data_IF_897946768873
#
_entry.id   IF_897946768873
#
_cell.length_a   1.000
_cell.length_b   1.000
_cell.length_c   1.000
_cell.angle_alpha   90.00
_cell.angle_beta   90.00
_cell.angle_gamma   90.00
#
_symmetry.space_group_name_H-M   'P 1'
#
loop_
_entity.id
_entity.type
_entity.pdbx_description
1 polymer ?
#
# COMPACT_ATOMS: atom_id res chain seq x y z
N UNK A 1 12.71 -14.93 -10.92
CA UNK A 1 11.48 -14.23 -11.78
C UNK A 1 10.83 -14.96 -12.70
N UNK A 2 9.58 -14.94 -12.45
CA UNK A 2 8.90 -16.01 -14.19
C UNK A 2 8.76 -14.81 -14.73
N UNK A 3 9.82 -14.75 -15.99
CA UNK A 3 8.87 -13.84 -16.82
C UNK A 3 7.63 -13.59 -17.25
N UNK A 4 6.73 -12.51 -17.14
CA UNK A 4 5.67 -12.28 -17.38
C UNK A 4 5.39 -11.83 -18.78
N UNK A 5 4.44 -12.12 -19.41
CA UNK A 5 4.09 -11.70 -21.01
C UNK A 5 3.07 -10.44 -20.48
N UNK A 6 3.90 -9.32 -20.70
CA UNK A 6 2.96 -8.24 -20.27
C UNK A 6 2.90 -7.59 -22.00
N UNK A 7 1.15 -7.38 -22.50
CA UNK A 7 1.37 -6.58 -24.00
C UNK A 7 1.89 -5.22 -23.85
N UNK A 8 2.46 -4.98 -25.30
CA UNK A 8 2.51 -3.37 -25.19
C UNK A 8 1.16 -2.61 -24.99
N UNK A 9 1.20 -1.28 -24.38
CA UNK A 9 0.40 -0.51 -24.08
C UNK A 9 -0.67 -0.03 -25.14
N UNK A 10 -1.59 -0.41 -25.76
CA UNK A 10 -2.88 0.04 -26.90
C UNK A 10 -4.10 0.68 -25.73
N UNK A 11 -4.36 2.18 -26.37
CA UNK A 11 -4.85 2.99 -25.56
C UNK A 11 -6.55 2.64 -25.90
N UNK A 12 -6.95 1.48 -25.77
CA UNK A 12 -8.27 0.92 -26.02
C UNK A 12 -8.55 0.44 -24.59
N UNK A 13 -10.13 0.69 -24.65
CA UNK A 13 -10.98 -0.08 -23.27
C UNK A 13 -10.50 -1.85 -22.59
N UNK A 14 -10.08 -1.56 -21.78
CA UNK A 14 -10.05 -2.86 -20.91
C UNK A 14 -11.36 -3.82 -21.48
N UNK A 15 -11.38 -5.14 -21.66
CA UNK A 15 -12.52 -5.83 -21.77
C UNK A 15 -11.90 -7.00 -21.03
N UNK A 16 -13.22 -7.77 -20.22
CA UNK A 16 -13.02 -8.78 -19.23
C UNK A 16 -12.98 -10.22 -20.35
N UNK A 17 -12.30 -11.05 -19.90
CA UNK A 17 -12.34 -12.44 -20.74
C UNK A 17 -13.35 -13.32 -19.35
N UNK A 18 -13.84 -14.51 -20.06
CA UNK A 18 -15.07 -14.93 -19.46
C UNK A 18 -13.87 -16.60 -18.20
N UNK A 19 -14.29 -16.33 -16.84
CA UNK A 19 -13.74 -16.97 -16.07
C UNK A 19 -13.73 -18.62 -16.63
N UNK A 20 -12.69 -19.29 -16.68
CA UNK A 20 -12.90 -20.63 -17.06
C UNK A 20 -13.90 -21.57 -16.43
N UNK A 21 -13.55 -21.36 -14.83
CA UNK A 21 -14.52 -22.16 -13.73
C UNK A 21 -15.17 -21.44 -12.89
N UNK A 22 -16.02 -21.94 -12.26
CA UNK A 22 -16.86 -20.85 -10.54
C UNK A 22 -15.96 -20.56 -9.90
N UNK A 23 -14.91 -21.82 -9.96
CA UNK A 23 -14.15 -21.52 -8.70
C UNK A 23 -12.89 -20.57 -9.00
N UNK A 24 -12.47 -19.70 -10.18
CA UNK A 24 -11.85 -19.12 -11.04
C UNK A 24 -11.76 -17.67 -10.84
N UNK A 25 -10.79 -17.09 -9.79
CA UNK A 25 -10.88 -15.38 -9.56
C UNK A 25 -9.46 -14.74 -10.85
N UNK A 26 -9.52 -13.50 -10.32
CA UNK A 26 -8.42 -12.78 -11.08
C UNK A 26 -7.63 -12.20 -10.21
N UNK A 27 -6.09 -12.21 -10.70
CA UNK A 27 -5.88 -11.31 -9.66
C UNK A 27 -4.99 -9.98 -10.64
N UNK A 28 -4.72 -9.36 -9.70
CA UNK A 28 -4.07 -7.92 -9.91
C UNK A 28 -2.78 -7.77 -9.81
N UNK A 29 -2.15 -7.84 -10.74
CA UNK A 29 -0.10 -7.45 -10.26
C UNK A 29 0.30 -6.54 -10.96
N UNK A 30 0.65 -5.76 -10.29
CA UNK A 30 1.30 -4.16 -10.80
C UNK A 30 2.65 -4.93 -11.25
N UNK A 31 3.13 -4.74 -12.20
CA UNK A 31 4.27 -4.53 -13.11
C UNK A 31 5.11 -3.10 -13.23
N UNK A 32 6.22 -3.80 -13.55
CA UNK A 32 7.69 -2.31 -14.12
C UNK A 32 8.60 -3.20 -14.96
N UNK A 33 8.87 -2.07 -16.16
CA UNK A 33 9.65 -2.32 -17.24
C UNK A 33 10.72 -1.84 -16.95
N UNK A 34 12.26 -2.49 -16.26
CA UNK A 34 13.72 -1.76 -15.59
C UNK A 34 14.46 -1.09 -16.55
N UNK A 35 14.34 -1.24 -17.91
CA UNK A 35 14.91 -0.93 -19.46
C UNK A 35 14.35 0.67 -19.45
N UNK A 36 12.46 1.03 -19.31
CA UNK A 36 12.39 1.57 -19.95
C UNK A 36 12.46 2.94 -19.63
N UNK A 37 12.80 3.74 -20.55
CA UNK A 37 13.96 5.11 -20.07
C UNK A 37 12.80 6.23 -19.54
N UNK A 38 11.30 5.90 -20.25
CA UNK A 38 10.17 7.32 -19.30
C UNK A 38 9.19 5.78 -19.25
N UNK A 39 8.77 6.19 -18.42
CA UNK A 39 7.24 5.44 -17.84
C UNK A 39 6.39 6.06 -18.87
N UNK A 40 5.12 4.92 -19.12
CA UNK A 40 4.03 5.78 -19.86
C UNK A 40 3.63 6.68 -18.58
N UNK A 41 2.95 7.79 -19.49
CA UNK A 41 2.52 8.80 -18.69
C UNK A 41 1.14 9.52 -19.66
N UNK A 42 0.25 9.70 -18.89
CA UNK A 42 -1.41 10.67 -19.33
C UNK A 42 -0.94 11.78 -18.68
N UNK A 43 -0.73 13.21 -19.57
CA UNK A 43 -0.53 14.75 -18.93
C UNK A 43 0.23 14.94 -17.66
N UNK A 44 1.94 13.90 -18.12
CA UNK A 44 2.89 14.21 -17.56
C UNK A 44 2.71 12.78 -15.84
N UNK A 45 1.45 12.75 -15.59
CA UNK A 45 1.30 11.82 -14.42
C UNK A 45 2.05 10.23 -14.82
N UNK A 46 2.63 9.86 -14.68
CA UNK A 46 3.19 8.34 -14.59
C UNK A 46 2.14 6.98 -14.55
N UNK A 47 1.22 6.63 -15.12
CA UNK A 47 0.30 5.39 -15.42
C UNK A 47 0.64 4.36 -14.23
N UNK A 48 0.05 3.66 -13.56
CA UNK A 48 -0.07 2.49 -12.67
C UNK A 48 -0.20 1.74 -13.66
N UNK A 49 0.73 0.40 -14.21
CA UNK A 49 0.91 -0.35 -14.61
C UNK A 49 0.63 -1.92 -14.61
N UNK A 50 -0.56 -2.20 -14.64
CA UNK A 50 -1.34 -3.50 -14.20
C UNK A 50 -1.54 -4.83 -15.56
N UNK A 51 -1.48 -5.93 -14.49
CA UNK A 51 -1.80 -6.98 -15.10
C UNK A 51 -2.75 -8.12 -14.60
N UNK A 52 -3.92 -8.47 -15.35
CA UNK A 52 -4.92 -8.86 -14.37
C UNK A 52 -4.54 -10.79 -15.09
N UNK A 53 -4.44 -11.51 -13.93
CA UNK A 53 -3.95 -12.92 -14.30
C UNK A 53 -5.06 -14.02 -13.73
N UNK A 54 -5.85 -15.08 -14.13
CA UNK A 54 -6.89 -15.77 -14.05
C UNK A 54 -6.04 -17.26 -13.18
N UNK A 55 -6.74 -17.47 -11.84
CA UNK A 55 -6.20 -18.41 -11.30
C UNK A 55 -7.42 -18.99 -10.46
N UNK A 56 -7.39 -20.85 -10.34
CA UNK A 56 -8.07 -21.24 -9.57
C UNK A 56 -7.63 -20.88 -7.60
N UNK A 57 -9.06 -20.83 -7.48
CA UNK A 57 -8.75 -20.26 -5.96
C UNK A 57 -8.28 -22.09 -4.93
N UNK A 58 -9.03 -22.58 -5.43
CA UNK A 58 -8.71 -23.92 -4.83
C UNK A 58 -7.66 -24.36 -4.99
N UNK A 59 -6.45 -24.10 -5.56
CA UNK A 59 -4.93 -24.36 -5.70
C UNK A 59 -4.26 -23.20 -4.82
N UNK A 60 -4.93 -22.55 -3.81
CA UNK A 60 -4.56 -22.05 -3.05
C UNK A 60 -3.67 -20.60 -2.99
N UNK A 61 -3.33 -20.23 -4.09
CA UNK A 61 -3.05 -18.99 -4.66
C UNK A 61 -2.58 -18.06 -3.57
N UNK A 62 -1.01 -17.79 -3.64
CA UNK A 62 -0.92 -17.03 -2.91
C UNK A 62 -0.23 -15.12 -3.03
N UNK A 63 -1.73 -14.56 -2.62
CA UNK A 63 -2.39 -13.16 -2.94
C UNK A 63 -2.59 -12.06 -1.65
N UNK A 64 -2.49 -10.99 -1.75
CA UNK A 64 -3.23 -9.97 -0.70
C UNK A 64 -4.25 -9.40 -1.31
N UNK A 65 -5.07 -8.98 -0.07
CA UNK A 65 -6.31 -8.37 -0.19
C UNK A 65 -6.66 -7.34 -0.26
N UNK A 66 -6.91 -6.38 -1.29
CA UNK A 66 -7.40 -4.78 -0.67
C UNK A 66 -8.92 -4.96 -0.55
N UNK A 67 -9.54 -4.73 0.30
CA UNK A 67 -10.80 -4.28 0.82
C UNK A 67 -11.08 -2.84 1.02
N UNK A 68 -12.14 -2.06 0.16
CA UNK A 68 -12.06 -0.55 0.47
C UNK A 68 -13.52 -0.17 -0.11
N UNK A 69 -13.69 0.76 0.08
CA UNK A 69 -15.15 1.44 -0.36
C UNK A 69 -15.08 1.75 -1.89
N UNK A 70 -16.01 2.06 -2.73
CA UNK A 70 -15.75 2.74 -4.03
C UNK A 70 -16.35 4.30 -4.08
N UNK A 71 -16.94 4.81 -3.01
CA UNK A 71 -17.44 6.11 -2.83
C UNK A 71 -16.22 6.86 -1.98
N UNK A 72 -16.44 7.69 -1.96
CA UNK A 72 -15.97 8.82 -0.74
C UNK A 72 -15.18 8.12 0.77
N UNK A 73 -14.26 7.91 1.11
CA UNK A 73 -13.74 7.18 2.28
C UNK A 73 -14.05 8.20 3.16
N UNK A 74 -14.62 9.69 3.22
CA UNK A 74 -14.60 10.19 4.30
C UNK A 74 -15.89 10.31 4.70
N UNK A 75 -16.89 10.42 3.86
CA UNK A 75 -18.44 10.34 4.40
C UNK A 75 -19.04 9.41 3.34
N UNK A 76 -19.57 8.55 4.03
CA UNK A 76 -21.01 7.43 4.07
C UNK A 76 -21.73 8.20 2.81
N UNK A 77 -22.51 9.30 2.64
CA UNK A 77 -23.36 9.83 2.20
C UNK A 77 -23.13 9.88 0.90
N UNK A 78 -23.94 9.60 -0.20
CA UNK A 78 -24.15 9.56 -1.80
C UNK A 78 -24.04 10.48 -2.56
N UNK A 79 -24.14 11.89 -2.07
CA UNK A 79 -24.89 12.78 -2.54
C UNK A 79 -23.86 14.14 -2.24
N UNK A 80 -22.58 14.04 -1.93
CA UNK A 80 -22.15 15.35 -2.19
C UNK A 80 -21.64 15.28 -3.51
N UNK A 81 -21.35 16.67 -3.97
CA UNK A 81 -20.46 16.82 -4.85
C UNK A 81 -19.14 16.99 -4.55
N UNK A 82 -18.36 15.70 -4.42
CA UNK A 82 -16.92 15.89 -3.88
C UNK A 82 -16.02 15.09 -4.80
N UNK A 83 -15.11 15.42 -4.57
CA UNK A 83 -13.82 15.38 -5.42
C UNK A 83 -14.02 13.47 -5.30
N UNK A 84 -14.37 12.70 -4.63
CA UNK A 84 -14.42 11.26 -5.24
C UNK A 84 -15.52 11.12 -5.82
N UNK A 85 -16.76 11.92 -6.26
CA UNK A 85 -17.71 11.68 -6.93
C UNK A 85 -17.47 10.66 -8.62
N UNK A 86 -18.59 10.49 -8.82
CA UNK A 86 -18.35 9.34 -10.23
C UNK A 86 -17.52 10.17 -11.40
N UNK A 87 -17.85 11.18 -11.51
CA UNK A 87 -17.23 12.39 -12.96
C UNK A 87 -15.23 12.28 -12.14
N UNK A 88 -14.70 12.05 -11.47
CA UNK A 88 -13.11 11.62 -10.70
C UNK A 88 -12.57 10.25 -11.37
N UNK A 89 -12.36 9.98 -12.59
CA UNK A 89 -11.81 9.06 -13.12
C UNK A 89 -10.71 9.21 -13.00
N UNK A 90 -10.00 8.10 -12.92
CA UNK A 90 -8.37 8.27 -13.02
C UNK A 90 -7.73 7.06 -13.78
N UNK A 91 -7.28 7.15 -15.27
CA UNK A 91 -6.49 6.24 -15.69
C UNK A 91 -5.33 5.13 -15.02
N UNK A 92 -5.80 3.56 -14.98
CA UNK A 92 -4.14 2.85 -14.96
C UNK A 92 -4.50 1.96 -16.25
N UNK A 93 -3.24 1.31 -15.98
CA UNK A 93 -3.43 0.05 -17.52
C UNK A 93 -3.13 -1.17 -16.73
N UNK A 94 -4.08 -1.82 -17.28
CA UNK A 94 -4.51 -3.29 -17.13
C UNK A 94 -4.10 -4.42 -18.60
N UNK A 95 -2.92 -5.05 -18.23
CA UNK A 95 -3.01 -5.70 -19.98
C UNK A 95 -3.04 -4.90 -21.05
N UNK A 96 -1.90 -3.87 -20.98
CA UNK A 96 -1.86 -2.61 -21.81
C UNK A 96 -3.05 -2.26 -22.46
N UNK A 97 -4.00 -2.07 -21.36
CA UNK A 97 -5.77 -1.42 -22.07
C UNK A 97 -5.94 -0.63 -20.95
N UNK A 98 -6.36 0.71 -21.37
CA UNK A 98 -6.96 1.99 -20.05
C UNK A 98 -8.03 0.99 -19.85
N UNK A 99 -8.07 1.49 -18.30
CA UNK A 99 -9.29 0.98 -17.44
C UNK A 99 -9.44 2.06 -16.23
N UNK A 100 -10.58 2.96 -16.49
CA UNK A 100 -10.61 4.00 -15.33
C UNK A 100 -11.52 4.14 -14.48
N UNK A 101 -10.77 4.55 -13.04
CA UNK A 101 -11.33 3.92 -11.80
C UNK A 101 -11.35 5.23 -10.98
N UNK A 102 -12.37 4.96 -9.97
CA UNK A 102 -12.82 6.03 -8.71
C UNK A 102 -11.53 6.31 -8.19
N UNK A 103 -11.50 7.84 -7.65
CA UNK A 103 -11.00 8.27 -7.05
C UNK A 103 -9.70 7.92 -5.70
N UNK A 104 -10.97 7.05 -5.20
CA UNK A 104 -10.75 6.42 -3.81
C UNK A 104 -10.10 5.09 -4.19
N UNK A 105 -10.27 4.35 -4.85
CA UNK A 105 -9.46 2.60 -5.56
C UNK A 105 -8.27 3.20 -5.93
N UNK A 106 -8.46 4.29 -7.19
CA UNK A 106 -7.02 4.51 -7.34
C UNK A 106 -5.76 5.27 -6.10
N UNK A 107 -6.31 5.58 -5.13
CA UNK A 107 -5.57 6.17 -4.31
C UNK A 107 -5.49 4.81 -3.60
N UNK A 108 -5.94 3.73 -2.94
CA UNK A 108 -5.61 2.90 -2.38
C UNK A 108 -4.89 1.44 -3.62
N UNK A 109 -4.56 1.89 -4.53
CA UNK A 109 -3.47 1.30 -5.30
C UNK A 109 -2.55 1.68 -5.88
N UNK A 110 -2.15 3.59 -5.24
CA UNK A 110 -0.97 4.41 -5.36
C UNK A 110 -0.06 3.51 -3.94
N UNK A 111 -1.31 3.67 -3.08
CA UNK A 111 -0.69 3.17 -1.43
C UNK A 111 -0.19 1.76 -1.85
N UNK A 112 -0.99 0.73 -2.27
CA UNK A 112 -0.54 -0.06 -2.39
C UNK A 112 0.17 -0.26 -3.25
N UNK A 113 0.93 -0.07 -4.61
CA UNK A 113 1.94 0.07 -5.32
C UNK A 113 3.34 0.46 -4.34
N UNK A 114 3.15 1.49 -3.77
CA UNK A 114 3.90 1.65 -2.43
C UNK A 114 4.74 1.06 -1.44
N UNK A 115 3.26 0.32 -1.20
CA UNK A 115 3.93 -0.80 0.15
C UNK A 115 4.82 -1.41 -0.54
N UNK A 116 4.23 -2.30 -1.74
CA UNK A 116 4.61 -2.99 -2.62
C UNK A 116 6.15 -2.76 -3.38
N UNK A 117 6.65 -1.92 -3.66
CA UNK A 117 7.57 -1.54 -4.44
C UNK A 117 8.87 -1.02 -3.37
N UNK A 118 9.63 -2.15 -2.76
CA UNK A 118 10.89 -1.71 -1.44
C UNK A 118 11.80 -1.20 -2.57
N UNK A 119 12.07 -1.71 -3.73
CA UNK A 119 13.26 -1.21 -4.61
C UNK A 119 12.88 -0.14 -5.17
N UNK A 120 12.53 0.61 -5.58
CA UNK A 120 12.32 1.97 -6.12
C UNK A 120 12.07 2.93 -4.47
N UNK A 121 12.40 2.50 -3.46
CA UNK A 121 12.13 3.85 -2.19
C UNK A 121 13.00 4.72 -2.63
N UNK A 122 12.72 5.89 -2.82
CA UNK A 122 13.38 7.48 -2.77
C UNK A 122 13.50 7.60 -0.89
N UNK A 123 14.68 8.02 -0.77
CA UNK A 123 14.93 9.05 0.45
C UNK A 123 14.74 10.35 0.18
N UNK A 124 13.89 11.26 1.40
CA UNK A 124 13.36 12.22 1.15
C UNK A 124 14.47 13.24 1.00
N UNK A 125 15.81 13.20 1.02
CA UNK A 125 16.86 14.86 0.89
C UNK A 125 16.57 15.13 -0.46
N UNK A 126 17.09 14.16 -1.38
CA UNK A 126 17.61 14.01 -2.44
C UNK A 126 16.58 13.18 -3.48
N UNK A 127 15.83 12.44 -3.08
CA UNK A 127 14.93 11.38 -4.23
C UNK A 127 15.90 10.13 -4.56
N UNK A 128 16.73 10.40 -3.95
CA UNK A 128 17.58 8.62 -4.51
C UNK A 128 17.05 7.62 -4.50
N UNK A 129 17.21 6.27 -5.04
CA UNK A 129 16.93 5.42 -4.97
C UNK A 129 18.13 4.31 -4.63
N UNK A 130 17.95 3.14 -4.12
CA UNK A 130 18.93 2.28 -3.13
C UNK A 130 19.60 2.29 -4.41
N UNK A 131 19.53 2.01 -5.67
CA UNK A 131 20.44 1.44 -6.76
C UNK A 131 21.43 2.71 -6.52
N UNK A 132 21.30 3.72 -6.53
CA UNK A 132 21.91 5.26 -6.44
C UNK A 132 23.10 5.14 -5.31
N UNK A 133 22.83 4.96 -4.19
CA UNK A 133 23.32 4.75 -3.13
C UNK A 133 24.33 3.83 -3.19
N UNK A 134 23.88 2.70 -3.46
CA UNK A 134 24.61 1.62 -3.92
C UNK A 134 25.89 1.41 -4.95
N UNK A 135 25.89 2.60 -5.78
CA UNK A 135 26.20 2.82 -6.66
C UNK A 135 27.46 4.12 -5.90
N UNK A 136 27.31 4.64 -5.25
CA UNK A 136 28.33 5.77 -4.48
C UNK A 136 28.68 4.83 -3.59
N UNK A 137 28.33 4.05 -2.72
CA UNK A 137 29.44 3.88 -1.66
C UNK A 137 30.40 2.64 -2.65
N UNK A 138 30.31 2.37 -4.18
CA UNK A 138 30.96 1.14 -5.04
C UNK A 138 30.57 -0.24 -4.21
N UNK A 139 29.04 -0.43 -4.11
CA UNK A 139 28.56 -1.53 -3.47
C UNK A 139 28.26 -2.57 -4.93
N UNK A 140 29.46 -2.94 -5.51
CA UNK A 140 28.90 -3.77 -7.28
C UNK A 140 28.10 -4.78 -6.70
N UNK A 141 28.44 -5.79 -5.82
CA UNK A 141 27.40 -6.58 -5.73
C UNK A 141 25.95 -6.84 -5.22
N UNK A 142 26.17 -5.16 -4.64
CA UNK A 142 24.22 -4.77 -3.68
C UNK A 142 23.46 -4.12 -5.09
N UNK A 143 24.49 -3.57 -6.27
CA UNK A 143 23.95 -3.25 -7.64
C UNK A 143 23.29 -3.67 -8.35
N UNK A 144 24.43 -5.43 -8.76
CA UNK A 144 23.95 -6.13 -9.12
C UNK A 144 22.17 -7.31 -8.90
N UNK A 145 22.29 -6.84 -7.62
CA UNK A 145 21.07 -7.35 -6.78
C UNK A 145 20.09 -7.17 -7.05
N UNK A 146 19.86 -5.64 -6.54
CA UNK A 146 19.02 -4.76 -6.71
C UNK A 146 18.73 -4.56 -8.73
N UNK A 147 19.60 -4.61 -9.72
CA UNK A 147 19.31 -4.54 -11.06
C UNK A 147 18.88 -5.69 -11.46
N UNK A 148 19.03 -7.22 -10.56
CA UNK A 148 18.23 -8.52 -10.99
C UNK A 148 17.13 -8.29 -10.51
N UNK A 149 16.64 -7.92 -9.68
CA UNK A 149 15.58 -7.37 -8.53
C UNK A 149 14.23 -6.39 -9.17
N UNK A 150 15.06 -6.33 -10.52
CA UNK A 150 13.77 -4.77 -11.23
C UNK A 150 13.82 -3.58 -10.96
N UNK A 151 15.19 -3.11 -10.06
CA UNK A 151 15.74 -1.76 -9.80
C UNK A 151 15.57 -0.71 -11.36
N UNK A 152 14.81 -0.09 -11.44
CA UNK A 152 14.93 0.78 -12.18
C UNK A 152 16.05 1.93 -12.94
N UNK A 153 16.73 0.95 -14.12
CA UNK A 153 17.76 1.49 -14.55
C UNK A 153 17.92 3.19 -14.14
N UNK A 154 17.36 3.74 -15.26
CA UNK A 154 16.77 5.20 -15.51
C UNK A 154 16.26 5.82 -14.70
N UNK A 155 15.89 5.95 -13.70
CA UNK A 155 15.29 6.16 -12.21
C UNK A 155 16.32 7.62 -12.08
N UNK A 156 15.78 8.91 -11.92
CA UNK A 156 16.48 10.38 -11.82
C UNK A 156 16.22 10.58 -10.11
N UNK A 157 16.91 11.15 -9.91
CA UNK A 157 17.02 12.15 -8.08
C UNK A 157 16.70 13.41 -8.30
N UNK A 158 16.88 13.83 -7.80
CA UNK A 158 16.09 15.39 -7.50
C UNK A 158 16.84 16.55 -8.68
N UNK A 159 17.84 16.19 -8.79
CA UNK A 159 19.05 16.69 -9.98
C UNK A 159 18.82 16.21 -11.27
N UNK A 160 17.74 15.79 -11.44
CA UNK A 160 17.82 14.38 -13.00
C UNK A 160 19.27 13.91 -13.26
N UNK A 161 19.75 13.41 -12.16
CA UNK A 161 20.96 12.61 -12.39
C UNK A 161 20.04 11.03 -12.06
N UNK A 162 20.72 10.26 -12.93
CA UNK A 162 20.46 8.71 -12.99
C UNK A 162 22.28 7.60 -12.00
N UNK A 163 21.65 6.12 -11.87
CA UNK A 163 22.84 5.76 -11.25
C UNK A 163 23.95 6.03 -12.13
N UNK A 164 23.90 6.06 -13.37
CA UNK A 164 25.39 6.12 -14.09
C UNK A 164 26.06 7.43 -14.04
N UNK A 165 25.13 8.27 -14.02
CA UNK A 165 25.59 10.22 -14.01
C UNK A 165 26.87 9.81 -12.24
N UNK A 166 26.25 9.43 -11.57
CA UNK A 166 26.59 8.98 -9.75
C UNK A 166 27.94 8.13 -9.91
N UNK A 167 28.02 6.90 -10.78
CA UNK A 167 29.21 6.41 -11.19
C UNK A 167 29.77 6.61 -11.99
N UNK A 168 30.18 7.53 -12.96
CA UNK A 168 30.81 8.46 -13.79
C UNK A 168 31.41 9.67 -12.80
N UNK A 169 30.66 10.43 -12.21
CA UNK A 169 31.15 11.48 -11.00
C UNK A 169 32.40 10.81 -10.43
N UNK A 170 32.27 9.82 -9.75
CA UNK A 170 32.67 8.90 -8.67
C UNK A 170 33.65 7.98 -9.30
N UNK A 171 34.04 8.36 -11.04
CA UNK A 171 35.18 7.10 -11.50
C UNK A 171 35.15 5.44 -11.73
N UNK A 172 33.84 5.52 -11.31
CA UNK A 172 33.07 3.65 -10.80
C UNK A 172 33.37 2.92 -11.96
N UNK A 173 34.25 2.94 -13.10
CA UNK A 173 34.43 2.12 -14.09
C UNK A 173 33.64 1.11 -14.27
N UNK A 174 33.53 -0.02 -13.16
CA UNK A 174 33.28 -1.39 -13.29
C UNK A 174 31.59 -1.39 -12.96
N UNK A 175 31.20 -0.60 -12.30
CA UNK A 175 29.58 -0.20 -12.29
C UNK A 175 29.48 0.56 -13.27
N UNK A 176 30.39 1.36 -13.89
CA UNK A 176 29.42 2.16 -15.21
C UNK A 176 29.44 0.90 -16.29
N UNK A 177 29.85 -0.35 -16.69
CA UNK A 177 30.28 -0.97 -17.07
C UNK A 177 29.36 -2.33 -16.71
N UNK A 178 28.69 -2.29 -15.93
CA UNK A 178 27.70 -3.14 -15.31
C UNK A 178 26.32 -3.01 -15.85
N UNK A 179 26.58 -1.27 -15.31
CA UNK A 179 25.24 -0.40 -15.90
C UNK A 179 24.54 -0.40 -17.06
N UNK A 180 25.59 -0.29 -18.19
CA UNK A 180 25.82 -0.51 -19.50
C UNK A 180 24.99 -1.79 -20.12
N UNK A 181 26.09 -2.55 -19.40
CA UNK A 181 25.35 -4.37 -19.74
C UNK A 181 23.76 -4.45 -19.08
N UNK A 182 23.25 -3.79 -17.90
CA UNK A 182 22.00 -4.08 -17.88
C UNK A 182 20.99 -2.86 -19.15
N UNK A 183 21.87 -2.45 -20.26
CA UNK A 183 20.84 -1.35 -20.29
C UNK A 183 20.88 0.04 -20.14
N UNK A 184 21.65 0.64 -19.64
CA UNK A 184 22.09 2.22 -18.88
C UNK A 184 22.35 2.94 -20.46
N UNK A 185 21.83 4.12 -20.47
CA UNK A 185 21.91 5.10 -21.54
C UNK A 185 22.98 6.11 -21.24
N UNK A 186 24.27 6.22 -21.51
CA UNK A 186 25.38 7.47 -21.30
C UNK A 186 24.46 9.06 -22.26
N UNK A 187 23.79 8.85 -22.61
CA UNK A 187 22.70 9.81 -23.47
C UNK A 187 22.13 10.79 -22.77
N UNK A 188 21.47 10.16 -21.16
CA UNK A 188 20.73 10.91 -20.59
C UNK A 188 21.32 11.81 -20.18
N UNK A 189 20.18 13.17 -20.19
CA UNK A 189 20.66 14.72 -19.56
C UNK A 189 19.76 14.41 -18.30
N UNK A 190 21.24 15.28 -17.43
CA UNK A 190 20.22 15.57 -15.84
C UNK A 190 20.00 17.67 -16.31
N UNK A 191 19.30 17.67 -14.89
CA UNK A 191 18.90 19.67 -14.99
C UNK A 191 19.75 20.02 -15.06
N UNK A 192 21.50 19.83 -15.43
CA UNK A 192 22.20 21.17 -15.46
C UNK A 192 22.58 20.70 -17.53
N UNK A 193 21.78 19.65 -18.02
CA UNK A 193 22.21 19.60 -18.99
C UNK A 193 23.74 18.93 -19.53
N UNK A 194 23.88 18.43 -18.51
CA UNK A 194 25.24 17.12 -18.63
C UNK A 194 24.93 15.68 -18.56
N UNK A 195 25.54 15.42 -19.54
CA UNK A 195 25.49 13.81 -19.47
C UNK A 195 26.54 13.23 -18.44
N UNK A 196 26.45 11.54 -18.22
CA UNK A 196 27.25 10.72 -17.33
C UNK A 196 28.51 11.04 -18.05
N UNK A 197 28.38 10.75 -19.27
CA UNK A 197 30.06 11.15 -19.59
C UNK A 197 31.08 12.72 -19.49
N UNK A 198 30.44 13.68 -19.07
CA UNK A 198 30.34 14.95 -18.96
C UNK A 198 31.20 15.04 -17.60
N UNK A 199 30.74 13.70 -16.98
CA UNK A 199 31.42 13.65 -15.77
C UNK A 199 32.27 12.80 -15.50
N UNK A 200 32.63 11.93 -16.34
CA UNK A 200 34.19 11.28 -16.13
C UNK A 200 35.38 11.90 -16.65
N UNK A 201 35.90 12.05 -14.96
CA UNK A 201 37.16 12.45 -15.25
C UNK A 201 38.41 11.61 -15.78
N UNK A 202 39.32 12.23 -16.62
CA UNK A 202 40.62 10.65 -16.92
C UNK A 202 42.05 11.84 -15.97
N UNK A 203 42.14 11.16 -14.97
CA UNK A 203 43.14 11.44 -14.19
C UNK A 203 44.23 10.39 -14.10
N UNK A 204 43.95 9.57 -14.59
CA UNK A 204 44.82 8.21 -14.64
C UNK A 204 45.06 7.91 -15.65
N UNK A 205 46.70 7.10 -16.11
CA UNK A 205 46.22 6.57 -17.44
C UNK A 205 45.62 5.49 -17.46
N UNK A 206 45.36 4.46 -16.77
CA UNK A 206 44.26 3.79 -17.06
C UNK A 206 42.86 3.51 -17.39
N UNK A 207 42.63 4.99 -16.77
CA UNK A 207 41.20 5.72 -16.89
C UNK A 207 40.86 5.69 -18.79
N UNK A 208 42.08 6.28 -19.82
CA UNK A 208 42.07 6.13 -21.03
C UNK A 208 41.38 4.74 -21.73
N UNK A 209 41.81 3.55 -21.13
CA UNK A 209 41.51 1.95 -21.29
C UNK A 209 39.71 1.33 -20.83
N UNK A 210 39.40 2.25 -19.76
CA UNK A 210 38.27 2.19 -19.43
C UNK A 210 37.29 3.41 -20.42
N UNK A 211 37.69 4.25 -20.63
CA UNK A 211 37.04 5.52 -21.41
C UNK A 211 36.78 4.79 -22.72
N UNK A 212 37.58 4.35 -23.45
CA UNK A 212 37.86 3.81 -24.49
C UNK A 212 36.89 2.34 -25.22
N UNK A 213 36.52 1.83 -23.87
CA UNK A 213 35.68 0.54 -23.80
C UNK A 213 34.64 0.90 -23.69
N UNK A 214 34.17 2.10 -22.67
CA UNK A 214 32.73 2.95 -22.63
C UNK A 214 32.36 3.55 -24.21
N UNK A 215 33.35 4.07 -24.64
CA UNK A 215 33.10 4.96 -25.71
C UNK A 215 32.46 3.69 -27.35
N UNK A 216 33.25 3.01 -27.34
CA UNK A 216 32.92 1.64 -27.94
C UNK A 216 31.60 0.97 -27.72
N UNK A 217 31.96 0.95 -26.62
CA UNK A 217 30.19 0.10 -26.25
C UNK A 217 28.75 1.43 -26.67
N UNK A 218 29.38 2.24 -26.55
CA UNK A 218 28.33 3.38 -27.38
C UNK A 218 27.28 3.57 -28.41
N UNK A 219 29.04 3.31 -29.08
CA UNK A 219 29.11 3.16 -30.71
C UNK A 219 28.31 1.86 -31.41
N UNK A 220 27.92 0.86 -30.06
CA UNK A 220 27.22 -0.16 -30.84
C UNK A 220 25.32 0.31 -30.30
N UNK A 221 24.50 -0.81 -31.24
CA UNK A 221 23.26 -0.46 -30.93
C UNK A 221 22.99 -1.89 -29.53
N UNK A 222 21.80 -1.41 -29.26
CA UNK A 222 21.02 -1.97 -27.79
C UNK A 222 20.79 -3.50 -28.30
N UNK A 223 20.88 -3.99 -29.57
CA UNK A 223 20.40 -5.12 -29.89
C UNK A 223 21.84 -5.77 -29.90
N UNK A 224 22.65 -5.20 -30.89
CA UNK A 224 24.42 -5.58 -30.55
C UNK A 224 25.39 -5.71 -29.43
N UNK A 225 24.78 -4.92 -28.31
CA UNK A 225 25.18 -4.71 -27.42
C UNK A 225 25.33 -6.17 -26.06
N UNK A 226 24.64 -7.13 -26.40
CA UNK A 226 24.50 -8.50 -26.25
C UNK A 226 23.91 -8.36 -24.52
N UNK A 227 23.06 -7.01 -24.48
CA UNK A 227 22.91 -6.87 -22.75
C UNK A 227 22.44 -8.10 -21.95
N UNK A 228 22.71 -7.87 -20.83
CA UNK A 228 22.66 -9.04 -19.59
C UNK A 228 21.00 -9.75 -19.46
N UNK A 229 20.39 -10.82 -19.61
CA UNK A 229 19.12 -11.38 -20.35
C UNK A 229 18.30 -10.67 -18.73
N UNK A 230 17.56 -9.63 -18.18
CA UNK A 230 16.39 -9.52 -17.38
C UNK A 230 15.49 -9.26 -17.84
N UNK A 231 14.04 -9.80 -17.38
CA UNK A 231 13.18 -9.85 -17.78
C UNK A 231 12.65 -8.71 -18.01
N UNK A 232 11.98 -8.47 -19.60
CA UNK A 232 11.43 -7.22 -19.69
C UNK A 232 9.85 -6.34 -19.30
N UNK A 233 9.58 -6.90 -18.31
CA UNK A 233 8.58 -7.07 -17.46
C UNK A 233 8.81 -7.87 -16.28
N UNK A 234 8.71 -6.90 -14.79
CA UNK A 234 9.00 -7.06 -13.53
C UNK A 234 7.56 -7.16 -12.08
N UNK A 235 7.48 -8.24 -12.25
CA UNK A 235 6.12 -7.83 -11.25
C UNK A 235 6.69 -6.78 -10.28
N UNK A 236 5.78 -6.24 -9.19
CA UNK A 236 6.05 -5.48 -8.19
C UNK A 236 5.24 -6.35 -7.10
N UNK A 237 5.89 -6.82 -5.97
CA UNK A 237 5.68 -7.02 -5.10
C UNK A 237 4.72 -8.76 -5.33
N UNK A 238 3.41 -8.97 -4.24
CA UNK A 238 2.55 -9.55 -4.39
C UNK A 238 1.42 -9.54 -5.51
N UNK A 239 0.57 -10.36 -6.06
CA UNK A 239 -0.48 -10.59 -6.69
C UNK A 239 -1.36 -9.90 -5.69
N UNK A 240 -2.53 -9.04 -6.06
CA UNK A 240 -3.27 -8.37 -5.17
C UNK A 240 -5.10 -8.68 -5.98
N UNK A 241 -5.90 -9.24 -5.02
CA UNK A 241 -7.15 -9.20 -5.00
C UNK A 241 -8.13 -8.24 -4.78
N UNK A 242 -8.98 -7.71 -5.77
CA UNK A 242 -9.85 -6.46 -5.58
C UNK A 242 -11.14 -6.36 -6.08
N UNK A 243 -12.21 -6.36 -5.41
CA UNK A 243 -13.27 -6.21 -6.11
C UNK A 243 -13.50 -5.33 -7.48
N UNK A 244 -13.34 -4.01 -7.02
CA UNK A 244 -13.74 -3.34 -7.94
C UNK A 244 -13.05 -3.25 -9.57
N UNK A 245 -11.80 -4.49 -8.72
CA UNK A 245 -11.16 -4.75 -11.00
C UNK A 245 -11.15 -6.07 -10.87
N UNK A 246 -11.18 -7.03 -9.89
CA UNK A 246 -10.87 -8.74 -10.33
C UNK A 246 -12.27 -9.36 -11.03
N UNK A 247 -13.32 -8.85 -10.40
CA UNK A 247 -14.51 -9.00 -10.81
C UNK A 247 -15.14 -8.11 -12.09
N UNK A 248 -15.50 -8.65 -13.51
CA UNK A 248 -16.36 -7.99 -14.00
C UNK A 248 -17.70 -7.51 -13.64
N UNK A 249 -17.66 -5.90 -13.20
CA UNK A 249 -19.26 -5.82 -12.26
C UNK A 249 -20.33 -5.34 -13.53
N UNK A 250 -19.66 -5.23 -14.92
CA UNK A 250 -20.86 -5.33 -16.32
C UNK A 250 -21.62 -6.82 -16.31
N UNK A 251 -20.83 -7.98 -15.59
CA UNK A 251 -21.45 -8.94 -15.64
C UNK A 251 -22.15 -9.58 -14.47
N UNK A 252 -23.54 -9.70 -14.03
CA UNK A 252 -24.12 -10.10 -12.80
C UNK A 252 -24.50 -11.30 -12.62
N UNK A 253 -24.17 -12.48 -13.45
CA UNK A 253 -23.43 -13.97 -13.52
C UNK A 253 -21.98 -13.75 -12.38
N UNK A 254 -21.42 -13.68 -13.22
CA UNK A 254 -20.06 -13.25 -12.64
C UNK A 254 -19.82 -12.86 -11.40
N UNK A 255 -20.67 -11.22 -10.78
CA UNK A 255 -20.81 -10.97 -9.45
C UNK A 255 -21.47 -11.80 -8.21
N UNK A 256 -22.99 -12.55 -8.85
CA UNK A 256 -23.58 -13.34 -8.20
C UNK A 256 -21.98 -14.62 -7.74
N UNK A 257 -21.87 -15.38 -8.84
CA UNK A 257 -20.47 -16.60 -8.51
C UNK A 257 -19.46 -15.59 -7.33
N UNK A 258 -19.50 -14.55 -7.36
CA UNK A 258 -17.97 -13.82 -6.78
C UNK A 258 -18.93 -13.40 -5.37
N UNK A 259 -19.59 -13.44 -5.27
CA UNK A 259 -20.60 -13.38 -3.91
C UNK A 259 -20.39 -14.68 -3.07
N UNK A 260 -20.47 -15.39 -3.66
CA UNK A 260 -20.70 -16.81 -3.07
C UNK A 260 -18.95 -17.73 -2.60
N UNK A 261 -18.45 -16.36 -3.93
CA UNK A 261 -16.41 -17.01 -3.28
C UNK A 261 -15.92 -16.03 -1.94
N UNK A 262 -16.75 -15.25 -1.98
CA UNK A 262 -16.04 -13.82 -1.02
C UNK A 262 -15.55 -14.06 0.28
N UNK A 263 -16.02 -15.32 1.15
CA UNK A 263 -15.65 -15.74 2.42
C UNK A 263 -14.14 -16.42 1.72
N UNK A 264 -14.23 -17.55 0.94
CA UNK A 264 -13.14 -18.16 0.93
C UNK A 264 -12.26 -17.20 0.16
N UNK A 265 -12.26 -16.10 -0.56
CA UNK A 265 -10.98 -15.16 -1.14
C UNK A 265 -10.65 -14.61 0.06
N UNK A 266 -11.22 -14.00 1.21
CA UNK A 266 -10.61 -13.21 2.26
C UNK A 266 -9.88 -14.68 2.96
N UNK A 267 -10.65 -15.84 3.51
CA UNK A 267 -9.70 -16.99 3.96
C UNK A 267 -8.32 -17.28 3.60
N UNK A 268 -8.29 -17.12 2.03
CA UNK A 268 -7.42 -17.94 1.24
C UNK A 268 -6.19 -16.51 1.26
N UNK A 269 -6.37 -14.95 1.37
CA UNK A 269 -5.81 -14.35 1.41
C UNK A 269 -4.23 -14.34 2.43
N UNK A 270 -3.70 -13.66 2.19
CA UNK A 270 -2.20 -14.34 2.62
C UNK A 270 -2.31 -13.04 3.65
N UNK A 271 -2.58 -11.78 3.67
CA UNK A 271 -2.70 -10.49 4.12
C UNK A 271 -4.42 -9.77 3.41
N UNK A 272 -4.82 -8.76 4.42
CA UNK A 272 -5.83 -7.99 4.34
C UNK A 272 -5.51 -6.69 4.41
N UNK A 273 -5.73 -5.62 3.27
CA UNK A 273 -5.38 -4.45 3.64
C UNK A 273 -6.69 -3.51 3.33
N UNK A 274 -7.11 -3.25 4.49
CA UNK A 274 -8.12 -2.32 4.36
C UNK A 274 -8.21 -1.23 4.75
N UNK A 275 -8.07 -0.44 3.46
CA UNK A 275 -7.97 0.78 3.03
C UNK A 275 -9.59 1.65 3.54
N UNK A 276 -8.73 3.13 4.34
CA UNK A 276 -9.92 4.22 4.67
C UNK A 276 -10.09 5.03 3.88
N UNK A 277 -9.29 5.37 3.11
CA UNK A 277 -9.18 6.60 2.28
C UNK A 277 -7.39 7.33 2.74
N UNK A 278 -7.23 8.24 2.33
CA UNK A 278 -6.17 9.41 2.44
C UNK A 278 -6.56 10.09 3.35
N UNK A 279 -5.47 9.82 4.51
CA UNK A 279 -4.75 11.10 5.88
C UNK A 279 -5.67 12.76 5.37
N UNK A 280 -5.81 12.99 6.05
CA UNK A 280 -6.25 14.64 6.30
C UNK A 280 -5.67 15.26 8.04
N UNK A 281 -6.05 16.01 8.26
CA UNK A 281 -5.55 16.78 9.47
C UNK A 281 -6.57 16.36 10.61
N UNK A 282 -7.64 15.79 10.14
CA UNK A 282 -8.52 15.32 11.31
C UNK A 282 -8.47 14.26 11.91
N UNK A 283 -7.65 13.05 11.10
CA UNK A 283 -7.31 11.59 10.98
C UNK A 283 -5.97 11.25 11.48
N UNK A 284 -5.19 12.37 10.90
CA UNK A 284 -3.88 11.64 10.99
C UNK A 284 -3.04 11.37 12.63
N UNK A 285 -3.80 11.96 13.89
CA UNK A 285 -3.59 11.51 14.93
C UNK A 285 -3.84 10.56 15.69
N UNK A 286 -4.68 9.95 15.09
CA UNK A 286 -5.57 8.78 15.15
C UNK A 286 -4.73 7.61 15.56
N UNK A 287 -3.72 6.85 14.60
CA UNK A 287 -3.11 5.77 14.58
C UNK A 287 -2.02 5.90 16.30
N UNK A 288 -1.33 6.98 16.26
CA UNK A 288 -0.28 7.01 17.31
C UNK A 288 -0.93 7.04 18.56
N UNK A 289 -2.56 8.14 18.50
CA UNK A 289 -3.16 7.91 19.78
C UNK A 289 -3.69 6.76 20.40
N UNK A 290 -3.99 5.76 19.45
CA UNK A 290 -4.64 4.27 19.64
C UNK A 290 -3.41 3.55 20.35
N UNK A 291 -2.11 3.51 19.59
CA UNK A 291 -1.09 3.18 19.88
C UNK A 291 -0.77 3.20 21.36
N UNK A 292 -0.60 4.99 21.61
CA UNK A 292 -0.31 5.52 23.00
C UNK A 292 -1.00 4.80 24.01
N UNK A 293 -2.56 4.97 23.94
CA UNK A 293 -3.67 4.51 24.88
C UNK A 293 -3.24 3.12 25.15
N UNK A 294 -3.24 2.10 23.82
CA UNK A 294 -2.54 0.76 24.19
C UNK A 294 -1.73 0.75 25.23
N UNK A 295 -0.08 1.11 24.70
CA UNK A 295 0.86 1.03 25.61
C UNK A 295 1.00 1.39 26.89
N UNK A 296 -0.35 2.73 26.97
CA UNK A 296 -0.07 2.81 28.66
C UNK A 296 -1.04 2.23 29.46
N UNK A 297 -1.71 0.90 29.23
CA UNK A 297 -2.80 0.38 29.44
C UNK A 297 -1.56 -1.35 30.18
N UNK A 298 -0.80 -1.25 29.14
CA UNK A 298 0.28 -2.50 28.85
C UNK A 298 1.37 -2.44 29.88
N UNK A 299 1.98 -1.53 30.75
CA UNK A 299 2.51 -0.95 31.49
C UNK A 299 2.05 -1.98 33.29
N UNK A 300 2.40 -3.10 33.48
CA UNK A 300 2.37 -3.64 34.94
C UNK A 300 3.59 -2.46 35.46
N UNK A 301 2.61 -2.45 36.58
CA UNK A 301 3.57 -1.87 37.68
C UNK A 301 4.45 -2.92 38.51
N UNK A 302 4.83 -3.90 38.11
CA UNK A 302 5.65 -4.48 38.77
C UNK A 302 6.90 -4.39 37.79
N UNK A 303 7.24 -4.24 36.88
CA UNK A 303 8.05 -4.60 36.25
C UNK A 303 9.27 -3.35 36.50
N UNK A 304 9.38 -2.35 37.65
CA UNK A 304 10.28 -1.32 37.85
C UNK A 304 11.07 -1.74 39.01
N UNK A 305 11.62 -2.98 39.27
CA UNK A 305 12.43 -3.50 40.28
C UNK A 305 13.47 -3.89 39.48
N UNK A 306 14.35 -3.65 38.60
CA UNK A 306 15.93 -4.15 38.32
C UNK A 306 16.53 -3.05 37.40
N UNK A 307 17.65 -2.34 38.22
CA UNK A 307 18.88 -1.69 38.31
C UNK A 307 18.97 -1.21 36.98
N UNK A 308 19.82 0.17 37.39
CA UNK A 308 20.77 1.26 37.06
C UNK A 308 21.03 1.70 35.75
N UNK A 309 21.34 2.85 35.81
CA UNK A 309 22.04 3.92 35.48
C UNK A 309 21.98 4.90 34.12
N UNK A 310 20.89 5.63 33.85
CA UNK A 310 20.97 6.87 33.20
C UNK A 310 20.15 7.78 33.05
N UNK A 311 19.90 9.14 33.18
CA UNK A 311 18.46 9.95 32.62
C UNK A 311 17.24 9.46 32.37
N UNK A 312 16.72 10.48 33.36
CA UNK A 312 15.31 11.31 33.41
C UNK A 312 14.38 10.33 34.16
N UNK A 313 13.87 9.91 35.48
CA UNK A 313 12.37 9.47 35.38
C UNK A 313 11.59 10.27 34.94
N UNK A 314 10.70 9.10 34.19
CA UNK A 314 9.30 9.70 34.00
C UNK A 314 8.34 8.06 34.85
N UNK A 315 7.75 9.15 36.00
CA UNK A 315 6.82 8.31 36.51
C UNK A 315 5.88 7.87 35.70
N UNK A 316 5.24 6.95 36.13
CA UNK A 316 4.08 6.40 35.53
C UNK A 316 2.43 7.62 35.54
N UNK A 317 2.65 7.92 34.24
CA UNK A 317 1.26 8.93 33.70
C UNK A 317 0.62 8.27 33.09
N UNK A 318 -0.33 7.86 33.61
CA UNK A 318 -1.53 7.26 33.09
C UNK A 318 -1.95 8.20 31.58
N UNK A 319 -1.10 7.41 30.06
CA UNK A 319 -1.91 8.86 29.28
C UNK A 319 -3.32 8.71 29.02
N UNK A 320 -3.56 9.98 28.67
CA UNK A 320 -4.75 10.96 28.42
C UNK A 320 -4.96 10.94 27.10
N UNK A 321 -5.63 10.98 26.35
CA UNK A 321 -5.72 11.30 25.11
C UNK A 321 -6.09 13.25 25.39
N UNK A 322 -5.62 13.95 24.37
CA UNK A 322 -6.34 15.48 24.06
C UNK A 322 -7.66 15.70 23.54
N UNK A 323 -8.30 16.29 23.68
CA UNK A 323 -9.45 16.73 23.09
C UNK A 323 -9.39 16.58 21.44
N UNK A 324 -8.17 17.05 20.80
CA UNK A 324 -7.71 16.84 19.33
C UNK A 324 -7.73 15.29 18.79
N UNK A 325 -7.01 14.46 19.75
CA UNK A 325 -6.74 12.98 19.71
C UNK A 325 -8.05 12.80 19.83
N UNK A 326 -9.00 13.00 20.45
CA UNK A 326 -10.33 11.91 20.85
C UNK A 326 -10.82 12.38 19.57
N UNK A 327 -11.04 13.41 18.79
CA UNK A 327 -11.84 13.65 17.75
C UNK A 327 -11.37 13.35 16.45
N UNK A 328 -10.01 13.09 16.54
CA UNK A 328 -9.31 12.34 15.10
C UNK A 328 -9.46 11.19 15.41
N UNK A 329 -9.65 10.40 16.36
CA UNK A 329 -10.26 8.64 16.57
C UNK A 329 -11.46 9.18 16.20
N UNK A 330 -12.69 9.53 17.03
CA UNK A 330 -13.63 9.53 16.21
C UNK A 330 -14.31 9.75 15.11
N UNK A 331 -13.41 10.55 14.32
CA UNK A 331 -13.54 10.86 12.61
C UNK A 331 -12.37 9.44 11.90
N UNK A 332 -11.63 8.83 12.43
CA UNK A 332 -11.31 7.94 11.72
C UNK A 332 -11.76 6.65 11.62
N UNK A 333 -12.79 6.23 13.11
CA UNK A 333 -14.18 5.33 13.22
C UNK A 333 -14.99 5.41 12.62
N UNK A 334 -15.16 6.89 11.89
CA UNK A 334 -16.37 7.05 11.06
C UNK A 334 -16.03 6.90 9.43
N UNK A 335 -14.84 6.79 9.08
CA UNK A 335 -14.53 6.62 7.53
C UNK A 335 -15.30 5.79 7.26
N UNK A 336 -16.25 5.84 5.81
CA UNK A 336 -17.06 4.86 5.15
C UNK A 336 -16.75 3.14 5.39
N UNK A 337 -15.67 3.09 5.40
CA UNK A 337 -14.85 1.86 5.38
C UNK A 337 -15.61 0.93 6.53
N UNK A 338 -15.48 1.55 7.49
CA UNK A 338 -16.18 1.02 9.19
C UNK A 338 -17.55 1.01 9.35
N UNK A 339 -18.04 2.35 8.59
CA UNK A 339 -19.90 1.84 8.20
C UNK A 339 -20.59 1.05 7.50
N UNK A 340 -19.62 0.18 6.70
CA UNK A 340 -19.82 -0.94 5.61
C UNK A 340 -21.08 -1.93 6.39
N UNK A 341 -22.16 -2.35 6.20
CA UNK A 341 -22.47 -3.39 6.09
C UNK A 341 -22.25 -4.82 5.56
N UNK A 342 -22.12 -5.86 6.37
CA UNK A 342 -21.68 -7.02 5.89
C UNK A 342 -20.17 -6.91 6.01
N UNK A 343 -19.52 -5.77 5.20
CA UNK A 343 -17.73 -6.13 5.22
C UNK A 343 -16.95 -6.60 6.55
N UNK A 344 -17.79 -6.63 7.79
CA UNK A 344 -17.45 -7.19 9.52
C UNK A 344 -17.42 -8.41 9.24
N UNK A 345 -18.34 -8.93 8.18
CA UNK A 345 -18.59 -10.82 8.37
C UNK A 345 -17.47 -11.32 7.01
N UNK A 346 -17.21 -10.51 6.27
CA UNK A 346 -15.75 -10.64 5.47
C UNK A 346 -14.54 -10.44 5.86
N UNK A 347 -14.19 -9.50 7.05
CA UNK A 347 -12.89 -9.25 7.66
C UNK A 347 -12.98 -10.93 8.42
N UNK A 348 -14.05 -10.85 9.58
CA UNK A 348 -13.83 -11.92 10.26
C UNK A 348 -13.37 -12.97 9.85
N UNK A 349 -13.20 -13.11 8.47
CA UNK A 349 -11.97 -14.70 7.53
C UNK A 349 -10.76 -14.38 7.44
N UNK A 350 -10.60 -12.69 7.38
CA UNK A 350 -9.19 -12.42 6.58
C UNK A 350 -8.49 -12.89 8.01
N UNK A 351 -6.79 -13.00 7.86
CA UNK A 351 -5.62 -13.24 8.22
C UNK A 351 -5.08 -12.02 8.47
N UNK A 352 -4.01 -11.72 9.46
CA UNK A 352 -3.15 -10.42 9.06
C UNK A 352 -3.62 -8.91 8.53
N UNK A 353 -4.73 -8.26 8.95
CA UNK A 353 -5.53 -7.29 8.15
C UNK A 353 -4.63 -5.72 9.14
N UNK A 354 -4.99 -5.71 8.31
CA UNK A 354 -4.07 -3.89 8.54
C UNK A 354 -4.79 -3.10 8.05
N UNK A 355 -5.00 -1.90 8.77
CA UNK A 355 -5.92 -0.56 8.66
C UNK A 355 -4.99 0.26 7.86
N UNK A 356 -5.08 0.69 6.82
CA UNK A 356 -4.58 2.26 6.07
C UNK A 356 -5.35 3.21 5.79
N UNK A 357 -4.43 4.11 6.93
CA UNK A 357 -5.43 5.91 6.30
C UNK A 357 -3.62 6.74 5.71
N UNK A 358 -3.84 6.39 4.34
CA UNK A 358 -2.65 7.10 3.96
C UNK A 358 -1.94 6.24 3.38
N UNK A 359 -0.42 6.25 4.42
CA UNK A 359 0.77 5.88 4.58
C UNK A 359 0.67 5.28 6.17
N UNK A 360 -0.10 5.99 6.74
CA UNK A 360 -0.34 5.24 8.09
C UNK A 360 -0.79 3.94 7.99
N UNK A 361 -0.18 3.23 9.32
CA UNK A 361 -0.96 2.23 9.38
C UNK A 361 -1.22 1.75 11.05
N UNK A 362 -2.25 0.75 11.02
CA UNK A 362 -2.24 0.29 12.25
C UNK A 362 -2.94 -1.29 12.26
N UNK A 363 -2.51 -2.13 12.83
CA UNK A 363 -3.04 -3.43 13.36
C UNK A 363 -4.69 -3.31 13.19
N UNK A 364 -5.50 -4.39 12.71
CA UNK A 364 -6.86 -4.33 13.33
C UNK A 364 -7.39 -4.79 14.72
N UNK A 365 -6.16 -5.71 15.33
CA UNK A 365 -6.44 -6.54 16.12
C UNK A 365 -6.07 -5.08 17.45
N UNK A 366 -5.08 -4.31 16.84
CA UNK A 366 -5.41 -2.88 17.82
C UNK A 366 -6.56 -2.21 18.06
N UNK A 367 -6.63 -2.09 16.97
CA UNK A 367 -8.37 -1.42 16.47
C UNK A 367 -9.47 -2.20 17.65
N UNK A 368 -9.42 -3.66 17.77
CA UNK A 368 -10.15 -4.06 18.18
C UNK A 368 -9.93 -4.43 19.86
N UNK A 369 -8.54 -4.28 20.04
CA UNK A 369 -8.19 -4.35 21.65
C UNK A 369 -8.69 -2.60 22.12
N UNK A 370 -8.30 -1.89 21.63
CA UNK A 370 -8.49 -0.47 21.74
C UNK A 370 -10.32 -0.16 22.05
N UNK A 371 -11.11 -0.99 20.84
CA UNK A 371 -12.66 -0.60 21.01
C UNK A 371 -12.82 -1.57 22.25
N UNK A 372 -11.96 -2.63 22.67
CA UNK A 372 -12.93 -3.56 23.81
C UNK A 372 -12.36 -3.07 25.17
N UNK A 373 -11.73 -1.98 25.28
CA UNK A 373 -10.81 -1.39 26.41
C UNK A 373 -12.21 -0.50 26.78
N UNK A 374 -12.22 0.53 25.90
CA UNK A 374 -13.77 2.00 25.79
C UNK A 374 -14.36 1.46 26.01
N UNK A 375 -15.38 -0.23 25.58
CA UNK A 375 -15.99 -0.94 25.87
C UNK A 375 -16.74 -1.03 26.91
N UNK A 376 -15.40 -0.77 28.34
CA UNK A 376 -15.16 -1.18 30.12
C UNK A 376 -15.24 -0.34 30.80
N UNK A 377 -14.60 1.12 30.25
CA UNK A 377 -14.09 2.16 30.63
C UNK A 377 -14.90 3.35 30.42
N UNK A 378 -14.98 4.67 31.12
CA UNK A 378 -16.07 5.95 30.80
C UNK A 378 -15.96 5.76 29.30
N UNK A 379 -16.12 5.77 28.19
CA UNK A 379 -15.79 5.83 26.71
C UNK A 379 -15.70 7.50 25.97
N UNK A 380 -15.19 8.51 25.50
CA UNK A 380 -15.50 9.71 24.81
C UNK A 380 -15.99 8.74 23.48
N UNK A 381 -15.81 7.59 23.31
CA UNK A 381 -16.47 7.50 21.99
C UNK A 381 -18.02 7.67 21.79
N UNK A 382 -18.82 8.26 20.20
CA UNK A 382 -19.96 8.37 20.62
C UNK A 382 -21.14 6.63 20.24
N UNK A 383 -21.72 6.45 20.91
CA UNK A 383 -22.78 5.55 21.12
C UNK A 383 -23.12 4.97 19.78
N UNK A 384 -23.36 5.96 18.96
CA UNK A 384 -23.92 5.83 16.88
C UNK A 384 -22.87 5.35 15.93
N UNK A 385 -21.59 4.93 16.65
CA UNK A 385 -20.54 4.21 15.33
C UNK A 385 -20.96 3.00 15.81
N UNK A 386 -20.70 2.93 14.28
CA UNK A 386 -21.26 1.24 13.36
C UNK A 386 -20.03 0.40 13.99
N UNK A 387 -18.60 0.69 14.49
CA UNK A 387 -17.81 0.03 14.70
C UNK A 387 -18.15 -1.08 15.89
N UNK A 388 -19.19 -0.53 17.13
CA UNK A 388 -19.36 -0.98 18.53
C UNK A 388 -20.54 -2.55 17.79
N UNK A 389 -20.26 -2.76 16.63
CA UNK A 389 -21.40 -4.07 16.28
C UNK A 389 -19.62 -4.94 16.35
N UNK A 390 -18.81 -4.66 16.20
CA UNK A 390 -17.84 -5.82 16.30
C UNK A 390 -17.69 -6.54 17.79
N UNK A 391 -17.51 -5.68 18.67
CA UNK A 391 -17.70 -6.28 19.93
C UNK A 391 -18.49 -7.61 20.65
N UNK A 392 -20.07 -7.31 19.61
CA UNK A 392 -21.07 -8.16 20.51
C UNK A 392 -21.37 -6.85 21.02
N UNK A 393 -22.59 -6.88 21.22
CA UNK A 393 -23.93 -6.36 21.94
C UNK A 393 -23.48 -6.47 23.94
N UNK A 394 -22.92 -5.64 24.29
CA UNK A 394 -22.19 -5.81 25.72
C UNK A 394 -23.33 -4.94 26.48
N UNK A 395 -24.20 -4.00 25.67
CA UNK A 395 -25.66 -3.58 26.15
C UNK A 395 -26.61 -4.16 26.74
N UNK A 396 -26.54 -5.14 25.81
CA UNK A 396 -28.12 -6.31 25.80
C UNK A 396 -28.13 -6.89 27.12
N UNK A 397 -27.00 -7.26 27.34
CA UNK A 397 -26.61 -8.24 29.10
C UNK A 397 -26.92 -7.36 30.34
N UNK A 398 -26.72 -5.90 29.82
CA UNK A 398 -26.55 -5.26 31.18
C UNK A 398 -28.36 -4.23 31.50
N UNK A 399 -28.53 -4.15 30.10
CA UNK A 399 -30.36 -3.42 30.00
C UNK A 399 -31.33 -4.62 30.73
N UNK A 400 -30.95 -5.68 30.00
CA UNK A 400 -31.96 -6.96 30.43
C UNK A 400 -31.86 -7.22 32.18
N UNK A 401 -30.77 -6.95 32.68
CA UNK A 401 -30.53 -7.08 34.13
C UNK A 401 -30.97 -5.48 34.88
N UNK A 402 -30.96 -4.56 34.28
CA UNK A 402 -31.57 -3.41 34.77
C UNK A 402 -33.12 -3.07 34.64
N UNK A 403 -33.50 -3.43 33.48
CA UNK A 403 -34.98 -3.68 33.52
C UNK A 403 -35.89 -4.65 34.04
N UNK A 404 -35.19 -6.30 34.33
CA UNK A 404 -35.67 -6.77 35.03
C UNK A 404 -35.96 -6.44 37.09
N UNK A 405 -34.40 -6.14 37.15
CA UNK A 405 -34.81 -5.57 38.78
C UNK A 405 -35.29 -4.09 38.58
N UNK A 406 -36.14 -3.63 37.55
CA UNK A 406 -37.03 -2.27 37.99
C UNK A 406 -38.24 -3.00 37.58
N UNK A 407 -38.57 -3.86 37.10
CA UNK A 407 -40.00 -4.72 36.90
C UNK A 407 -40.65 -5.40 38.33
N UNK A 408 -39.48 -6.08 39.26
CA UNK A 408 -39.46 -6.54 39.87
C UNK A 408 -39.74 -5.51 41.36
N UNK A 409 -39.36 -4.49 41.50
CA UNK A 409 -39.60 -3.79 42.70
C UNK A 409 -40.69 -2.85 42.85
N UNK A 410 -41.61 -2.61 41.22
CA UNK A 410 -43.17 -2.18 41.41
C UNK A 410 -44.23 -3.29 41.49
N UNK A 411 -44.32 -4.34 41.61
CA UNK A 411 -45.23 -4.58 42.11
C UNK A 411 -45.40 -5.55 43.43
N UNK A 412 -45.21 -5.08 44.53
CA UNK A 412 -45.33 -5.22 45.88
C UNK A 412 -45.51 -3.48 46.11
N UNK A 413 -46.98 -3.12 46.09
CA UNK A 413 -47.19 -1.96 46.79
C UNK A 413 -48.71 -1.76 45.60
N UNK A 414 -49.79 -1.82 46.48
CA UNK A 414 -51.34 -1.69 45.91
C UNK A 414 -52.08 -2.47 46.23
N UNK A 415 -52.41 -3.93 47.16
CA UNK A 415 -53.64 -4.38 47.52
C UNK A 415 -53.60 -4.31 48.79
N UNK A 416 -54.29 -3.47 49.77
CA UNK A 416 -54.84 -3.04 50.75
C UNK A 416 -56.00 -2.05 50.63
N UNK A 417 -57.13 -2.73 51.07
CA UNK A 417 -58.44 -2.12 51.47
C UNK A 417 -59.09 -0.72 51.37
N UNK A 418 -60.02 -0.96 50.80
CA UNK A 418 -60.97 0.43 50.47
C UNK A 418 -62.29 0.19 49.91
#
# INVERSE_FOLDING_TARGET
MASINAPPMDFTNVSYTSLPSPASIRLLSFIKRPRQLSPPSILGEPLLECILETVDINEAPHFDLISTTWGNPDSADPGDIDEYGPMHLYPITINGKLMFLPKNIYEALKMAQKVNDRVEQRNELFLETELMTAVENNHRPKVQRLLEQGAHIHAQDCFGKTAIHHAAQLGHFDIINMLLDYGASMKVIDSYGKTPMDYITYTKPKDWENIEEIAYKMQKTPEERKLVPVPEVVRVGRPMWIDAICIDQSNPEERSNHGSLIAQIYCCASSVIAWIGVQNDETKLAPEAISSILRADGKDPDETMSDDTTSTTNAGYSYVPSDQEKSSIIRFLRRSWFEREGLMHEVAFGRAITVYCGMDTLPFSSIMEFLRREAHSGTFLPSGLHVWSLIGNTESRKRRSLESRSRTKRTRRDSIDG
#
